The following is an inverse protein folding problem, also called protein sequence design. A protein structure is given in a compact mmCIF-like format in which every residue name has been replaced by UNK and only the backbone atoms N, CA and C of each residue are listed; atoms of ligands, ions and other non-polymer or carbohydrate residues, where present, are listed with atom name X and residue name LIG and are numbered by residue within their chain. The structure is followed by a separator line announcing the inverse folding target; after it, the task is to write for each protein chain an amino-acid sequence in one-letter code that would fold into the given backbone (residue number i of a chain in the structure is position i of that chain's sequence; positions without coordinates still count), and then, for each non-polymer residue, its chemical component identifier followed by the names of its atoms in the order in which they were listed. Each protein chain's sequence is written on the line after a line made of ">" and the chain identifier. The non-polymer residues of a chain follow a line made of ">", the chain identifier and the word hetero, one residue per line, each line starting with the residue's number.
data_IF_831762005349
#
_entry.id   IF_831762005349
#
_cell.length_a   1.000
_cell.length_b   1.000
_cell.length_c   1.000
_cell.angle_alpha   90.00
_cell.angle_beta   90.00
_cell.angle_gamma   90.00
#
_symmetry.space_group_name_H-M   'P 1'
#
loop_
_entity.id
_entity.type
_entity.pdbx_description
1 polymer ?
#
# COMPACT_ATOMS: atom_id res chain seq x y z
N UNK A 1 -41.16 10.86 -21.03
CA UNK A 1 -40.25 9.10 -21.29
C UNK A 1 -40.75 9.18 -23.10
N UNK A 2 -39.19 8.84 -23.73
CA UNK A 2 -38.93 8.53 -25.01
C UNK A 2 -39.15 7.13 -25.24
N UNK A 3 -38.96 6.48 -26.72
CA UNK A 3 -39.15 5.26 -27.02
C UNK A 3 -38.26 4.28 -26.28
N UNK A 4 -39.07 3.16 -26.10
CA UNK A 4 -38.36 2.07 -25.32
C UNK A 4 -37.99 2.37 -23.57
N UNK A 5 -38.44 3.13 -23.15
CA UNK A 5 -38.66 3.54 -22.14
C UNK A 5 -39.84 2.74 -21.23
N UNK A 6 -39.10 2.87 -19.80
CA UNK A 6 -39.81 1.88 -18.74
C UNK A 6 -39.67 3.16 -17.53
N UNK A 7 -41.07 3.34 -16.88
CA UNK A 7 -41.10 4.02 -16.26
C UNK A 7 -42.20 3.41 -14.82
N UNK A 8 -42.10 3.14 -13.40
CA UNK A 8 -43.01 2.61 -12.80
C UNK A 8 -42.58 3.25 -11.74
N UNK A 9 -43.66 3.64 -11.26
CA UNK A 9 -43.60 4.31 -9.37
C UNK A 9 -44.41 5.78 -9.61
N UNK A 10 -43.99 6.32 -8.27
CA UNK A 10 -45.06 7.75 -8.33
C UNK A 10 -43.57 8.63 -8.91
N UNK A 11 -43.77 9.35 -9.54
CA UNK A 11 -42.75 10.47 -10.79
C UNK A 11 -41.53 9.70 -10.99
N UNK A 12 -42.04 8.23 -11.32
CA UNK A 12 -40.49 7.80 -11.50
C UNK A 12 -40.57 8.32 -13.36
N UNK A 13 -39.30 8.41 -13.93
CA UNK A 13 -38.96 9.37 -15.16
C UNK A 13 -40.06 10.49 -15.71
N UNK A 14 -40.57 11.18 -14.74
CA UNK A 14 -41.12 12.07 -14.99
C UNK A 14 -41.00 13.31 -15.71
N UNK A 15 -39.61 13.67 -15.46
CA UNK A 15 -39.08 15.01 -16.19
C UNK A 15 -37.93 14.38 -17.38
N UNK A 16 -38.18 14.58 -18.65
CA UNK A 16 -36.66 14.12 -19.51
C UNK A 16 -36.34 12.52 -19.33
N UNK A 17 -37.26 11.59 -19.25
CA UNK A 17 -36.41 9.98 -19.62
C UNK A 17 -36.37 9.60 -20.64
N UNK A 18 -35.32 9.55 -21.03
CA UNK A 18 -34.53 9.16 -22.48
C UNK A 18 -34.65 8.19 -23.03
N UNK A 19 -34.24 7.63 -24.34
CA UNK A 19 -35.01 6.67 -25.09
C UNK A 19 -33.95 5.11 -24.25
N UNK A 20 -34.72 3.91 -24.30
CA UNK A 20 -34.25 2.54 -23.74
C UNK A 20 -33.87 2.35 -22.51
N UNK A 21 -34.59 3.66 -21.51
CA UNK A 21 -34.13 4.15 -19.83
C UNK A 21 -35.12 3.14 -19.09
N UNK A 22 -34.59 2.65 -18.05
CA UNK A 22 -35.39 2.21 -17.00
C UNK A 22 -35.56 3.01 -15.99
N UNK A 23 -36.54 3.45 -15.33
CA UNK A 23 -36.74 4.25 -14.35
C UNK A 23 -38.28 3.42 -13.16
N UNK A 24 -37.95 2.55 -12.19
CA UNK A 24 -38.51 2.22 -10.70
C UNK A 24 -38.53 2.02 -9.46
N UNK A 25 -39.21 2.70 -9.04
CA UNK A 25 -39.36 3.07 -7.92
C UNK A 25 -40.01 4.63 -7.67
N UNK A 26 -40.28 4.79 -6.51
CA UNK A 26 -40.80 6.43 -6.18
C UNK A 26 -39.65 7.27 -6.42
N UNK A 27 -40.33 8.68 -7.69
CA UNK A 27 -38.90 8.98 -7.96
C UNK A 27 -37.69 8.99 -8.70
N UNK A 28 -38.02 8.13 -8.86
CA UNK A 28 -36.61 7.14 -9.72
C UNK A 28 -36.38 7.63 -10.73
N UNK A 29 -34.98 7.75 -11.29
CA UNK A 29 -34.98 8.68 -12.22
C UNK A 29 -35.89 9.98 -12.51
N UNK A 30 -36.15 11.11 -11.67
CA UNK A 30 -37.12 11.73 -12.17
C UNK A 30 -36.69 12.76 -12.95
N UNK A 31 -35.68 13.27 -12.94
CA UNK A 31 -34.92 14.27 -13.60
C UNK A 31 -34.09 14.45 -14.70
N UNK A 32 -33.67 14.12 -16.02
CA UNK A 32 -33.09 14.19 -16.27
C UNK A 32 -31.96 12.97 -16.88
N UNK A 33 -33.03 11.52 -16.72
CA UNK A 33 -32.33 10.04 -17.04
C UNK A 33 -32.02 9.89 -18.29
N UNK A 34 -30.65 9.76 -18.71
CA UNK A 34 -29.56 9.91 -19.80
C UNK A 34 -30.32 8.41 -20.39
N UNK A 35 -29.62 8.15 -21.81
CA UNK A 35 -30.04 7.10 -22.66
C UNK A 35 -29.26 5.93 -21.91
N UNK A 36 -30.34 4.63 -22.38
CA UNK A 36 -29.96 3.29 -22.16
C UNK A 36 -29.35 3.00 -20.28
N UNK A 37 -29.88 4.21 -19.81
CA UNK A 37 -29.76 4.35 -18.28
C UNK A 37 -30.65 3.39 -17.34
N UNK A 38 -29.95 3.05 -16.13
CA UNK A 38 -31.15 2.22 -15.25
C UNK A 38 -30.82 2.82 -13.91
N UNK A 39 -32.25 3.41 -13.05
CA UNK A 39 -32.84 3.73 -12.27
C UNK A 39 -33.56 2.69 -11.41
N UNK A 40 -33.42 2.25 -10.63
CA UNK A 40 -34.23 1.47 -9.49
C UNK A 40 -33.69 1.58 -8.28
N UNK A 41 -35.64 2.18 -7.58
CA UNK A 41 -35.34 2.61 -5.85
C UNK A 41 -35.79 2.93 -5.88
N UNK A 42 -36.29 4.34 -4.46
CA UNK A 42 -36.52 5.38 -3.94
C UNK A 42 -35.37 6.59 -4.26
N UNK A 43 -35.84 7.75 -4.96
CA UNK A 43 -34.87 8.94 -5.59
C UNK A 43 -33.39 8.06 -6.25
N UNK A 44 -33.30 6.62 -6.84
CA UNK A 44 -32.16 6.51 -7.19
C UNK A 44 -32.33 7.29 -8.58
N UNK A 45 -31.04 7.61 -9.14
CA UNK A 45 -30.64 8.87 -10.28
C UNK A 45 -31.57 9.65 -9.96
N UNK A 46 -31.71 10.77 -8.73
CA UNK A 46 -32.90 11.33 -8.54
C UNK A 46 -32.84 12.73 -9.80
N UNK A 47 -31.51 12.92 -10.10
CA UNK A 47 -31.30 14.18 -10.65
C UNK A 47 -29.92 13.85 -11.74
N UNK A 48 -30.02 14.44 -12.89
CA UNK A 48 -29.04 14.14 -13.77
C UNK A 48 -27.91 13.00 -14.17
N UNK A 49 -28.61 12.06 -14.44
CA UNK A 49 -28.26 10.80 -14.64
C UNK A 49 -28.22 10.90 -16.10
N UNK A 50 -26.83 10.43 -16.49
CA UNK A 50 -25.92 10.64 -17.46
C UNK A 50 -25.66 9.18 -18.21
N UNK A 51 -25.93 8.80 -19.52
CA UNK A 51 -25.94 7.86 -20.48
C UNK A 51 -25.07 6.42 -20.34
N UNK A 52 -25.91 5.51 -20.18
CA UNK A 52 -25.05 4.30 -19.68
C UNK A 52 -24.54 3.80 -18.42
N UNK A 53 -25.33 4.92 -17.26
CA UNK A 53 -24.87 4.53 -16.34
C UNK A 53 -26.50 3.75 -15.53
N UNK A 54 -26.14 2.73 -14.27
CA UNK A 54 -26.86 2.13 -13.41
C UNK A 54 -26.80 2.77 -11.86
N UNK A 55 -28.26 2.97 -11.59
CA UNK A 55 -28.14 3.39 -10.35
C UNK A 55 -29.26 2.27 -9.39
N UNK A 56 -28.86 1.48 -8.71
CA UNK A 56 -29.78 0.86 -8.04
C UNK A 56 -29.66 0.66 -6.50
N UNK A 57 -30.49 1.29 -5.68
CA UNK A 57 -30.81 1.24 -4.28
C UNK A 57 -31.88 2.78 -4.29
N UNK A 58 -32.22 2.66 -2.94
CA UNK A 58 -32.47 3.84 -1.85
C UNK A 58 -31.07 4.97 -2.21
N UNK A 59 -31.69 6.28 -3.21
CA UNK A 59 -30.80 7.50 -3.33
C UNK A 59 -29.14 7.11 -4.13
N UNK A 60 -29.29 5.55 -4.55
CA UNK A 60 -28.13 5.31 -5.36
C UNK A 60 -27.85 6.18 -6.67
N UNK A 61 -26.67 6.97 -7.00
CA UNK A 61 -26.38 7.96 -8.30
C UNK A 61 -27.53 9.25 -7.86
N UNK A 62 -27.78 9.47 -6.88
CA UNK A 62 -28.74 10.49 -6.43
C UNK A 62 -28.86 11.78 -7.29
N UNK A 63 -27.30 12.59 -6.85
CA UNK A 63 -27.34 13.37 -7.89
C UNK A 63 -26.44 13.40 -9.02
N UNK A 64 -26.19 13.93 -10.16
CA UNK A 64 -24.59 14.40 -11.04
C UNK A 64 -24.07 13.04 -11.30
N UNK A 65 -24.65 11.90 -11.46
CA UNK A 65 -24.16 10.71 -12.03
C UNK A 65 -24.01 10.70 -13.27
N UNK A 66 -22.45 10.87 -13.41
CA UNK A 66 -21.91 10.63 -14.72
C UNK A 66 -21.99 9.33 -16.05
N UNK A 67 -21.73 9.60 -17.08
CA UNK A 67 -21.66 8.17 -17.90
C UNK A 67 -20.85 7.46 -18.06
N UNK A 68 -21.54 6.19 -18.45
CA UNK A 68 -20.74 4.93 -17.62
C UNK A 68 -20.08 4.45 -16.51
N UNK A 69 -20.65 4.93 -15.53
CA UNK A 69 -20.76 4.59 -14.58
C UNK A 69 -21.64 3.57 -13.67
N UNK A 70 -21.45 3.12 -12.30
CA UNK A 70 -22.20 2.22 -11.57
C UNK A 70 -22.14 2.63 -9.94
N UNK A 71 -23.36 2.59 -9.49
CA UNK A 71 -24.12 2.86 -8.23
C UNK A 71 -25.28 2.19 -7.61
N UNK A 72 -24.30 1.08 -6.60
CA UNK A 72 -25.33 -0.13 -6.22
C UNK A 72 -24.66 -0.02 -4.93
N UNK A 73 -26.55 -0.13 -4.63
CA UNK A 73 -26.36 0.25 -2.55
C UNK A 73 -26.64 1.57 -2.32
N UNK A 74 -27.58 1.39 -0.89
CA UNK A 74 -28.03 2.60 -0.70
C UNK A 74 -26.97 3.87 -0.63
N UNK A 75 -27.31 5.13 -1.20
CA UNK A 75 -26.43 5.93 -1.06
C UNK A 75 -25.33 6.14 -1.69
N UNK A 76 -24.72 4.64 -2.53
CA UNK A 76 -23.84 4.55 -3.66
C UNK A 76 -24.09 5.93 -4.47
N UNK A 77 -22.52 6.36 -4.96
CA UNK A 77 -22.33 7.24 -6.01
C UNK A 77 -23.89 8.83 -5.46
N UNK A 78 -23.76 8.45 -4.68
CA UNK A 78 -25.13 9.59 -4.34
C UNK A 78 -24.88 11.38 -4.58
N UNK A 79 -23.66 11.76 -4.48
CA UNK A 79 -23.16 13.13 -5.21
C UNK A 79 -22.01 13.21 -6.30
N UNK A 80 -22.10 13.53 -7.09
CA UNK A 80 -20.79 13.87 -8.32
C UNK A 80 -20.16 12.58 -8.32
N UNK A 81 -20.71 11.62 -8.83
CA UNK A 81 -19.87 10.25 -9.43
C UNK A 81 -19.34 10.54 -10.46
N UNK A 82 -18.07 10.56 -10.71
CA UNK A 82 -17.11 10.68 -12.07
C UNK A 82 -17.43 9.24 -13.40
N UNK A 83 -16.63 9.98 -14.28
CA UNK A 83 -17.34 9.15 -15.23
C UNK A 83 -16.61 7.62 -15.74
N UNK A 84 -17.17 6.93 -15.94
CA UNK A 84 -16.49 5.20 -15.44
C UNK A 84 -16.37 4.77 -13.94
N UNK A 85 -16.46 5.40 -12.92
CA UNK A 85 -16.65 5.32 -11.58
C UNK A 85 -17.80 4.25 -11.27
N UNK A 86 -17.14 3.15 -10.04
CA UNK A 86 -17.77 2.43 -9.65
C UNK A 86 -18.09 2.16 -8.21
N UNK A 87 -18.92 2.33 -7.63
CA UNK A 87 -19.72 2.67 -6.23
C UNK A 87 -20.43 1.23 -6.22
N UNK A 88 -20.26 0.36 -5.26
CA UNK A 88 -20.77 -0.74 -4.70
C UNK A 88 -20.61 -0.65 -3.54
N UNK A 89 -21.89 -0.99 -2.55
CA UNK A 89 -22.06 -1.37 -1.14
C UNK A 89 -22.65 0.38 -1.18
N UNK A 90 -23.24 0.24 0.93
CA UNK A 90 -24.32 1.51 1.52
C UNK A 90 -22.85 2.19 1.38
N UNK A 91 -23.22 3.44 1.28
CA UNK A 91 -22.14 4.73 1.12
C UNK A 91 -21.39 4.80 0.21
N UNK A 92 -21.09 3.84 -0.42
CA UNK A 92 -19.77 3.69 -1.42
C UNK A 92 -19.60 4.75 -2.04
N UNK A 93 -18.60 5.32 -2.24
CA UNK A 93 -17.96 6.90 -3.38
C UNK A 93 -19.31 7.81 -3.13
N UNK A 94 -20.10 7.66 -1.87
CA UNK A 94 -20.75 9.01 -1.53
C UNK A 94 -21.30 9.99 -2.09
N UNK A 95 -19.71 11.03 -2.03
CA UNK A 95 -19.19 12.04 -2.45
C UNK A 95 -18.31 12.47 -3.07
N UNK A 96 -18.23 13.31 -4.50
CA UNK A 96 -16.84 13.69 -5.30
C UNK A 96 -16.17 11.84 -5.48
N UNK A 97 -16.80 11.22 -6.02
CA UNK A 97 -16.43 10.19 -6.22
C UNK A 97 -15.45 10.45 -7.96
N UNK A 98 -14.40 10.42 -8.02
CA UNK A 98 -13.66 10.81 -9.23
C UNK A 98 -13.33 10.15 -10.74
N UNK A 99 -13.09 10.76 -11.57
CA UNK A 99 -13.19 9.60 -12.35
C UNK A 99 -12.49 7.87 -12.62
N UNK A 100 -13.11 7.07 -13.19
CA UNK A 100 -12.34 6.18 -13.15
C UNK A 100 -12.46 4.98 -11.68
N UNK A 101 -12.34 5.85 -10.49
CA UNK A 101 -12.30 5.49 -9.25
C UNK A 101 -13.10 4.44 -9.16
N UNK A 102 -12.78 3.62 -8.18
CA UNK A 102 -13.59 2.02 -7.61
C UNK A 102 -13.57 2.36 -6.07
N UNK A 103 -15.06 2.26 -5.60
CA UNK A 103 -15.71 2.41 -4.27
C UNK A 103 -16.36 0.94 -3.80
N UNK A 104 -15.57 -0.40 -3.63
CA UNK A 104 -16.78 -1.12 -3.15
C UNK A 104 -16.12 -1.47 -1.09
N UNK A 105 -17.82 -1.29 -0.93
CA UNK A 105 -17.72 -2.06 0.73
C UNK A 105 -18.30 -0.58 1.42
N UNK A 106 -18.66 -0.77 2.77
CA UNK A 106 -19.62 0.40 3.50
C UNK A 106 -18.47 1.47 3.67
N UNK A 107 -19.32 2.85 3.17
CA UNK A 107 -18.50 3.93 3.21
C UNK A 107 -17.03 3.78 2.43
N UNK A 108 -16.56 2.92 1.46
CA UNK A 108 -15.80 2.67 0.75
C UNK A 108 -15.53 4.44 0.37
N UNK A 109 -14.43 5.31 0.13
CA UNK A 109 -14.45 6.51 -0.25
C UNK A 109 -15.15 7.31 0.52
N UNK A 110 -15.73 7.48 1.40
CA UNK A 110 -16.43 8.76 2.16
C UNK A 110 -15.08 8.69 3.53
N UNK A 111 -15.63 10.10 3.77
CA UNK A 111 -16.45 11.16 3.90
C UNK A 111 -16.28 12.27 2.53
N UNK A 112 -15.11 12.31 2.29
CA UNK A 112 -14.80 13.52 1.81
C UNK A 112 -14.45 13.39 0.10
N UNK A 113 -14.46 11.95 -0.49
CA UNK A 113 -14.73 11.32 -1.58
C UNK A 113 -13.60 10.63 -2.13
N UNK A 114 -13.08 10.62 -3.66
CA UNK A 114 -12.04 9.48 -3.45
C UNK A 114 -11.55 10.51 -5.13
N UNK A 115 -10.07 10.15 -5.25
CA UNK A 115 -9.26 10.67 -6.06
C UNK A 115 -9.52 9.63 -7.74
N UNK A 116 -9.38 9.98 -8.74
CA UNK A 116 -9.52 9.57 -9.94
C UNK A 116 -8.71 8.40 -10.02
N UNK A 117 -9.28 7.44 -10.54
CA UNK A 117 -8.54 6.21 -10.63
C UNK A 117 -8.03 5.15 -9.57
N UNK A 118 -8.48 5.58 -8.52
CA UNK A 118 -8.11 5.15 -7.35
C UNK A 118 -9.09 3.80 -6.99
N UNK A 119 -8.53 2.84 -6.28
CA UNK A 119 -9.70 1.95 -6.12
C UNK A 119 -9.51 1.70 -4.29
N UNK A 120 -10.55 1.73 -3.86
CA UNK A 120 -10.73 1.33 -2.28
C UNK A 120 -11.89 0.43 -1.85
N UNK A 121 -11.58 -1.09 -1.47
CA UNK A 121 -11.97 -1.90 -0.94
C UNK A 121 -12.15 -1.66 0.44
N UNK A 122 -13.47 -1.96 1.04
CA UNK A 122 -13.61 -1.20 2.25
C UNK A 122 -14.35 -2.86 2.89
N UNK A 123 -13.84 -3.77 3.92
CA UNK A 123 -14.72 -4.23 4.60
C UNK A 123 -14.95 -4.54 5.97
N UNK A 124 -14.44 -2.86 6.05
CA UNK A 124 -14.54 -2.68 7.81
C UNK A 124 -15.69 -2.07 7.99
N UNK A 125 -16.43 -2.07 9.36
CA UNK A 125 -17.95 -2.07 9.68
C UNK A 125 -17.89 -0.30 10.09
N UNK A 126 -16.61 0.25 10.21
CA UNK A 126 -17.05 1.66 11.27
C UNK A 126 -17.43 2.76 9.97
N UNK A 127 -18.05 3.18 10.45
CA UNK A 127 -18.74 4.35 9.97
C UNK A 127 -18.03 5.70 9.56
N UNK A 128 -16.65 5.81 10.16
CA UNK A 128 -15.56 7.10 9.58
C UNK A 128 -15.36 7.08 8.36
N UNK A 129 -15.33 5.53 7.45
CA UNK A 129 -14.62 5.62 6.17
C UNK A 129 -13.82 5.17 5.94
N UNK A 130 -13.38 4.98 4.94
CA UNK A 130 -11.72 5.00 4.12
C UNK A 130 -11.78 5.64 2.75
N UNK A 131 -11.27 6.79 2.91
CA UNK A 131 -10.59 7.96 1.98
C UNK A 131 -9.79 7.90 1.16
N UNK A 132 -10.16 8.18 0.37
CA UNK A 132 -8.35 8.98 -0.58
C UNK A 132 -8.53 10.05 -1.94
N UNK A 133 -8.38 11.34 -0.90
CA UNK A 133 -8.74 12.47 -2.01
C UNK A 133 -7.84 12.64 -2.80
N UNK A 134 -6.92 12.85 -2.45
CA UNK A 134 -5.08 13.43 -2.85
C UNK A 134 -4.32 11.71 -3.91
N UNK A 135 -4.42 11.06 -3.44
CA UNK A 135 -3.45 9.98 -4.51
C UNK A 135 -4.30 9.40 -5.43
N UNK A 136 -4.39 9.66 -6.79
CA UNK A 136 -4.82 9.17 -8.10
C UNK A 136 -3.96 7.85 -8.28
N UNK A 137 -4.65 6.56 -9.04
CA UNK A 137 -4.05 5.30 -9.36
C UNK A 137 -3.68 4.54 -8.21
N UNK A 138 -3.83 4.92 -7.46
CA UNK A 138 -3.60 3.98 -5.97
C UNK A 138 -4.57 3.01 -5.55
N UNK A 139 -4.17 2.07 -4.84
CA UNK A 139 -5.31 0.87 -4.35
C UNK A 139 -4.89 1.13 -3.08
N UNK A 140 -6.22 0.72 -2.27
CA UNK A 140 -6.45 1.01 -0.69
C UNK A 140 -7.25 -0.16 -0.41
N UNK A 141 -6.83 -1.32 0.51
CA UNK A 141 -7.73 -2.38 1.25
C UNK A 141 -7.68 -2.27 2.73
N UNK A 142 -9.12 -2.36 2.96
CA UNK A 142 -8.98 -2.33 4.20
C UNK A 142 -10.21 -3.33 4.49
N UNK A 143 -10.52 -4.07 5.88
CA UNK A 143 -9.02 -4.43 6.75
C UNK A 143 -8.14 -5.12 6.07
N UNK A 144 -6.26 -5.37 6.28
CA UNK A 144 -5.84 -6.46 6.01
C UNK A 144 -5.25 -6.67 7.45
N UNK A 145 -5.60 -8.38 7.33
CA UNK A 145 -4.89 -9.17 8.41
C UNK A 145 -4.03 -8.84 8.90
N UNK A 146 -3.39 -8.87 10.14
CA UNK A 146 -1.70 -8.87 10.42
C UNK A 146 -2.10 -10.02 11.31
N UNK A 147 -1.04 -10.75 10.30
CA UNK A 147 -0.94 -12.21 11.19
C UNK A 147 1.15 -12.49 10.77
N UNK A 148 1.43 -12.88 11.73
CA UNK A 148 2.89 -13.63 11.91
C UNK A 148 2.58 -14.58 10.70
N UNK A 149 3.00 -14.37 9.06
CA UNK A 149 2.93 -15.27 8.47
C UNK A 149 4.69 -15.04 7.55
N UNK A 150 5.25 -16.28 7.18
CA UNK A 150 6.60 -15.75 6.59
C UNK A 150 6.65 -15.33 4.88
N UNK A 151 5.33 -15.37 4.62
CA UNK A 151 4.81 -14.66 3.26
C UNK A 151 5.01 -13.11 3.10
N UNK A 152 5.67 -12.90 2.21
CA UNK A 152 6.12 -11.04 1.78
C UNK A 152 4.88 -10.95 0.93
N UNK A 153 4.55 -10.15 0.55
CA UNK A 153 3.77 -9.40 -0.36
C UNK A 153 3.93 -8.58 -1.49
N UNK A 154 4.70 -9.25 -2.61
CA UNK A 154 5.24 -8.33 -3.45
C UNK A 154 4.23 -8.24 -4.43
N UNK A 155 4.41 -6.84 -5.51
CA UNK A 155 3.97 -6.01 -6.68
C UNK A 155 5.00 -6.31 -7.43
N UNK A 156 4.63 -6.82 -8.70
CA UNK A 156 5.24 -6.88 -9.95
C UNK A 156 4.42 -5.39 -10.95
N UNK A 157 5.37 -4.83 -11.27
CA UNK A 157 4.75 -3.05 -11.86
C UNK A 157 5.05 -3.83 -13.37
N UNK A 158 5.35 -4.56 -13.93
CA UNK A 158 5.50 -4.60 -15.61
C UNK A 158 3.83 -5.62 -15.52
N UNK A 159 3.58 -6.98 -15.01
CA UNK A 159 2.47 -7.77 -14.94
C UNK A 159 1.06 -7.01 -13.98
N UNK A 160 1.76 -6.09 -13.33
CA UNK A 160 0.75 -5.50 -12.48
C UNK A 160 -0.41 -6.59 -11.49
N UNK A 161 0.48 -7.58 -10.91
CA UNK A 161 0.45 -8.79 -10.45
C UNK A 161 0.84 -8.48 -8.98
N UNK A 162 -0.06 -8.44 -7.81
CA UNK A 162 0.17 -9.20 -6.30
C UNK A 162 0.52 -10.97 -6.56
N UNK A 163 1.71 -10.70 -5.86
CA UNK A 163 1.91 -12.55 -5.25
C UNK A 163 2.63 -12.70 -4.20
N UNK A 164 3.01 -13.75 -3.59
CA UNK A 164 3.21 -13.25 -2.52
C UNK A 164 4.55 -15.20 -2.13
N UNK A 165 5.48 -15.05 -1.65
CA UNK A 165 6.76 -15.32 -1.35
C UNK A 165 6.95 -15.38 -0.14
N UNK A 166 8.05 -16.09 -0.17
CA UNK A 166 8.90 -16.37 1.42
C UNK A 166 10.80 -16.00 1.31
N UNK A 167 10.80 -15.69 0.33
CA UNK A 167 11.91 -14.90 -0.93
C UNK A 167 12.01 -13.59 -1.51
N UNK A 168 12.73 -12.87 -1.42
CA UNK A 168 13.28 -11.07 -2.08
C UNK A 168 14.45 -11.87 -2.56
N UNK A 169 14.01 -12.23 -4.00
CA UNK A 169 15.42 -12.40 -4.79
C UNK A 169 16.63 -11.22 -5.49
N UNK A 170 15.99 -9.90 -5.09
CA UNK A 170 16.71 -8.79 -5.30
C UNK A 170 16.66 -8.07 -4.21
N UNK A 171 17.49 -6.71 -4.13
CA UNK A 171 18.34 -6.22 -3.23
C UNK A 171 16.86 -5.19 -2.68
N UNK A 172 16.51 -5.59 -0.88
CA UNK A 172 15.75 -4.71 -0.11
C UNK A 172 16.24 -3.48 0.20
N UNK A 173 15.95 -2.50 0.09
CA UNK A 173 16.06 -0.53 -0.01
C UNK A 173 15.67 -0.86 1.45
N UNK A 174 16.14 -0.12 2.78
CA UNK A 174 15.47 -0.09 3.75
C UNK A 174 16.10 1.56 4.48
N UNK A 175 15.15 1.86 3.85
CA UNK A 175 15.59 3.77 4.21
C UNK A 175 15.54 3.96 5.92
N UNK A 176 15.53 3.03 6.70
CA UNK A 176 15.62 2.89 8.38
C UNK A 176 16.32 2.12 8.95
N UNK A 177 16.45 1.14 10.06
CA UNK A 177 16.47 -0.03 11.02
C UNK A 177 15.96 -0.82 9.99
N UNK A 178 16.99 -1.80 9.90
CA UNK A 178 17.45 -3.78 9.56
C UNK A 178 17.07 -3.80 11.06
N UNK A 179 16.13 -4.79 11.63
CA UNK A 179 15.96 -5.53 12.97
C UNK A 179 15.70 -6.92 12.92
N UNK A 180 16.83 -8.15 12.22
CA UNK A 180 16.68 -9.28 12.53
C UNK A 180 16.28 -10.06 13.63
N UNK A 181 15.05 -10.21 14.08
CA UNK A 181 14.53 -10.43 15.63
C UNK A 181 15.40 -9.41 16.55
N UNK A 182 15.27 -9.53 17.67
CA UNK A 182 15.10 -8.03 18.71
C UNK A 182 16.36 -7.77 18.41
N UNK A 183 17.53 -8.62 18.16
CA UNK A 183 18.63 -8.70 18.54
C UNK A 183 20.09 -8.67 18.33
N UNK A 184 19.19 -10.34 17.18
CA UNK A 184 20.49 -11.02 16.26
C UNK A 184 20.88 -10.12 15.49
N UNK A 185 20.32 -9.43 14.40
CA UNK A 185 21.33 -8.80 13.45
C UNK A 185 20.43 -7.08 13.60
N UNK A 186 20.93 -5.90 14.11
CA UNK A 186 20.46 -4.67 14.18
C UNK A 186 21.53 -3.54 13.50
N UNK A 187 20.30 -2.99 12.75
CA UNK A 187 21.45 -1.94 11.56
C UNK A 187 20.50 -1.06 11.81
N UNK A 188 21.37 0.56 12.80
CA UNK A 188 20.93 1.45 13.06
C UNK A 188 21.34 2.81 11.59
N UNK A 189 20.40 3.03 10.84
CA UNK A 189 20.68 4.34 10.32
C UNK A 189 21.00 5.42 10.68
N UNK A 190 20.30 5.68 11.58
CA UNK A 190 20.58 7.06 12.45
C UNK A 190 21.51 6.97 13.39
N UNK A 191 22.28 6.20 14.14
CA UNK A 191 24.04 5.74 14.68
C UNK A 191 24.70 5.44 13.82
N UNK A 192 24.48 5.14 12.01
CA UNK A 192 24.98 4.43 11.39
C UNK A 192 26.39 3.16 11.89
N UNK A 193 25.14 2.29 12.65
CA UNK A 193 26.06 1.02 13.50
C UNK A 193 25.15 0.18 13.11
N UNK A 194 26.07 -1.30 13.23
CA UNK A 194 25.16 -2.49 13.41
C UNK A 194 25.72 -3.30 14.50
N UNK A 195 24.90 -3.74 15.26
CA UNK A 195 24.63 -4.60 16.57
C UNK A 195 24.43 -5.87 16.20
N UNK A 196 25.40 -6.80 16.28
CA UNK A 196 25.32 -8.51 16.11
C UNK A 196 24.79 -8.89 17.54
N UNK A 197 24.09 -9.78 17.99
CA UNK A 197 23.05 -10.15 19.43
C UNK A 197 23.29 -8.81 20.36
N UNK A 198 23.11 -7.65 19.28
CA UNK A 198 22.68 -6.44 20.77
C UNK A 198 21.91 -5.35 19.69
N UNK A 199 20.69 -4.74 20.40
CA UNK A 199 19.92 -4.26 20.10
C UNK A 199 20.78 -2.24 20.31
N UNK A 200 21.69 -1.72 21.08
CA UNK A 200 22.18 -1.01 21.39
C UNK A 200 23.62 -0.73 21.47
N UNK A 201 24.59 -1.17 20.02
CA UNK A 201 25.49 -0.70 19.61
C UNK A 201 26.21 0.37 20.25
N UNK A 202 27.28 0.42 20.81
CA UNK A 202 28.45 1.50 20.85
C UNK A 202 29.48 1.73 20.04
N UNK A 203 29.01 1.13 18.89
CA UNK A 203 29.98 1.14 18.00
C UNK A 203 29.79 1.08 16.68
N UNK A 204 30.31 1.62 15.44
CA UNK A 204 29.39 1.35 14.50
C UNK A 204 29.68 -0.12 14.05
N UNK A 205 30.38 -1.18 14.16
CA UNK A 205 30.09 -2.42 14.72
C UNK A 205 30.53 -3.19 15.85
N UNK A 206 29.15 -4.10 16.72
CA UNK A 206 29.07 -3.72 18.03
C UNK A 206 28.45 -5.21 18.06
N UNK A 207 29.30 -6.15 18.31
CA UNK A 207 29.05 -7.53 18.41
C UNK A 207 29.47 -8.61 19.82
N UNK A 208 28.31 -9.11 20.33
CA UNK A 208 27.90 -9.36 21.46
C UNK A 208 28.46 -10.92 21.48
N UNK A 209 29.21 -11.35 21.71
CA UNK A 209 29.69 -13.25 21.32
C UNK A 209 31.16 -12.75 20.92
N UNK A 210 31.82 -13.91 20.24
CA UNK A 210 32.22 -14.64 19.60
C UNK A 210 32.82 -14.25 18.17
N UNK A 211 34.08 -14.04 17.82
CA UNK A 211 33.84 -13.54 16.15
C UNK A 211 35.05 -14.61 15.54
N UNK A 212 34.62 -14.76 14.75
CA UNK A 212 35.41 -16.02 13.61
C UNK A 212 35.47 -15.66 12.70
N UNK A 213 36.78 -15.45 11.78
CA UNK A 213 37.26 -14.92 10.33
C UNK A 213 37.89 -15.94 10.24
N UNK A 214 37.57 -16.57 8.98
CA UNK A 214 37.86 -18.04 8.05
C UNK A 214 39.10 -17.51 7.51
N UNK A 215 39.31 -15.16 6.86
CA UNK A 215 40.48 -15.30 6.25
C UNK A 215 41.17 -14.25 7.40
N UNK A 216 42.04 -13.50 6.27
CA UNK A 216 42.74 -12.90 7.23
C UNK A 216 42.20 -11.38 7.42
N UNK A 217 42.51 -11.32 8.82
CA UNK A 217 42.07 -9.84 9.52
C UNK A 217 42.93 -8.70 9.62
N UNK A 218 42.26 -7.23 8.96
CA UNK A 218 43.35 -6.54 8.92
C UNK A 218 43.02 -5.44 9.34
N UNK A 219 43.29 -4.40 10.52
CA UNK A 219 42.43 -3.21 11.42
C UNK A 219 43.42 -2.07 10.95
N UNK A 220 42.57 -1.21 10.32
CA UNK A 220 43.55 -0.45 9.53
C UNK A 220 44.42 -0.56 8.69
N UNK A 221 45.40 0.33 7.73
CA UNK A 221 45.69 -0.23 6.93
C UNK A 221 47.52 -1.45 7.13
N UNK A 222 47.85 -0.74 8.88
CA UNK A 222 48.65 -1.65 9.00
C UNK A 222 48.58 -1.90 10.48
N UNK A 223 48.00 -1.38 11.07
CA UNK A 223 47.49 -1.25 12.73
C UNK A 223 47.62 -2.90 13.56
N UNK A 224 47.38 -3.72 12.89
CA UNK A 224 47.03 -5.46 13.01
C UNK A 224 46.58 -5.46 11.94
N UNK A 225 47.29 -6.72 11.35
CA UNK A 225 46.99 -7.80 10.58
C UNK A 225 47.57 -9.13 10.58
N UNK A 226 46.36 -9.72 10.25
CA UNK A 226 46.52 -11.51 10.62
C UNK A 226 46.30 -12.11 9.16
N UNK A 227 47.35 -12.80 9.13
CA UNK A 227 47.42 -13.30 7.69
C UNK A 227 47.80 -15.29 8.09
N UNK A 228 46.28 -15.71 7.57
CA UNK A 228 45.92 -16.91 7.73
C UNK A 228 46.88 -17.55 6.69
N UNK A 229 47.19 -17.28 5.51
CA UNK A 229 47.73 -18.62 5.02
C UNK A 229 49.34 -18.35 5.00
N UNK A 230 49.70 -17.33 5.87
CA UNK A 230 51.21 -17.62 6.52
C UNK A 230 50.98 -17.83 7.83
N UNK A 231 50.42 -17.73 8.71
CA UNK A 231 49.92 -18.29 9.87
C UNK A 231 50.69 -17.14 10.38
N UNK A 232 50.65 -15.63 10.06
CA UNK A 232 51.50 -14.59 10.71
C UNK A 232 51.14 -13.46 11.28
N UNK A 233 50.88 -13.16 12.41
CA UNK A 233 50.40 -11.44 13.13
C UNK A 233 51.63 -10.48 12.83
N UNK A 234 51.44 -9.06 12.04
CA UNK A 234 51.61 -8.05 11.64
C UNK A 234 51.41 -6.56 12.43
N UNK A 235 51.59 -6.57 13.74
CA UNK A 235 51.59 -5.16 14.09
C UNK A 235 52.35 -3.80 13.76
N UNK A 236 51.64 -3.02 13.26
CA UNK A 236 52.68 -1.78 12.37
C UNK A 236 53.17 -2.46 10.93
N UNK A 237 52.12 -3.50 10.17
CA UNK A 237 53.16 -4.03 9.01
C UNK A 237 51.74 -5.03 8.66
N UNK A 238 51.79 -4.52 6.96
CA UNK A 238 50.74 -5.66 6.44
C UNK A 238 51.44 -6.70 6.03
N UNK A 239 52.60 -6.81 5.56
CA UNK A 239 53.33 -7.64 5.21
C UNK A 239 54.53 -8.50 6.12
N UNK A 240 53.77 -9.24 7.41
CA UNK A 240 54.60 -10.13 8.20
C UNK A 240 55.52 -11.21 7.88
N UNK A 241 56.59 -11.04 8.30
CA UNK A 241 57.99 -11.63 7.27
C UNK A 241 58.15 -12.75 8.77
N UNK A 242 57.31 -12.79 9.68
CA UNK A 242 57.59 -13.82 11.28
C UNK A 242 56.48 -13.87 11.81
N UNK A 243 55.99 -15.27 12.48
CA UNK A 243 55.05 -15.78 13.13
C UNK A 243 54.34 -14.36 13.53
N UNK A 244 55.61 -13.46 14.63
CA UNK A 244 54.80 -12.16 15.10
C UNK A 244 55.95 -10.85 14.46
N UNK A 245 55.67 -10.05 13.50
CA UNK A 245 56.52 -9.06 13.41
C UNK A 245 55.87 -7.71 13.74
N UNK A 246 56.39 -7.13 14.45
CA UNK A 246 56.31 -5.56 15.17
C UNK A 246 57.10 -4.52 14.14
N UNK A 247 56.48 -3.98 13.83
CA UNK A 247 57.31 -2.59 13.27
C UNK A 247 56.99 -1.57 14.65
N UNK A 248 58.21 -1.48 14.99
CA UNK A 248 58.08 -0.27 16.53
C UNK A 248 58.76 -0.90 17.86
N UNK A 249 58.38 -0.34 18.57
CA UNK A 249 58.86 -0.39 20.36
C UNK A 249 57.90 -2.02 20.48
N UNK A 250 58.75 -2.91 21.57
CA UNK A 250 57.96 -3.47 22.23
C UNK A 250 58.02 -3.51 23.59
N UNK A 251 56.94 -3.15 24.67
CA UNK A 251 57.04 -3.16 26.14
C UNK A 251 56.40 -4.09 26.56
N UNK A 252 57.40 -5.47 27.08
CA UNK A 252 56.72 -6.62 27.52
C UNK A 252 57.17 -6.18 29.08
N UNK A 253 56.01 -6.44 30.21
CA UNK A 253 55.45 -6.18 31.24
C UNK A 253 56.60 -7.43 32.34
N UNK A 254 56.09 -8.83 31.74
CA UNK A 254 56.48 -9.89 32.54
C UNK A 254 57.21 -10.49 31.35
N UNK A 255 57.72 -11.56 31.91
CA UNK A 255 59.02 -12.52 31.55
C UNK A 255 58.69 -13.01 29.72
N UNK A 256 59.61 -12.56 29.00
CA UNK A 256 59.32 -13.74 27.56
C UNK A 256 60.10 -14.45 27.64
N UNK A 257 59.68 -15.64 27.90
CA UNK A 257 60.11 -16.97 27.17
C UNK A 257 59.98 -17.26 25.81
N UNK A 258 61.41 -17.46 25.36
CA UNK A 258 61.69 -17.10 23.72
C UNK A 258 61.84 -19.01 23.37
#
# INVERSE_FOLDING_TARGET
>A
QQSNSVAIGYQAGSVTQAESSIAIGERSGETGQGASSIAIGDKAAFQNQAAYSIAIGENAGGQDQAGNSIALGKDAGSQNQGQKAIAIGDGAGKFNQGEGAIAIGYYAGYPTGQAAGSVIINGGIDAGGFNNTTTQNALFINPVRNVNNSNILMYNAGSKEFTYGNTIENNVHISRNLTVDTDTLFVDSFTESVGINTAVPNANLHVVGNTYISSNLTVDLNTLHVDTNKHFVGIETNNPDATLHVVGNTYILNDLTV
#
